data_IF_454886191529
#
_entry.id   IF_454886191529
#
_cell.length_a   1.000
_cell.length_b   1.000
_cell.length_c   1.000
_cell.angle_alpha   90.00
_cell.angle_beta   90.00
_cell.angle_gamma   90.00
#
_symmetry.space_group_name_H-M   'P 1'
#
loop_
_entity.id
_entity.type
_entity.pdbx_description
1 polymer ?
#
# COMPACT_ATOMS: atom_id res chain seq x y z
N UNK A 1 15.11 2.51 8.40
CA UNK A 1 13.73 3.03 8.22
C UNK A 1 13.08 1.85 7.43
N UNK A 2 11.76 1.84 7.27
CA UNK A 2 10.62 1.43 6.87
C UNK A 2 10.06 1.96 5.86
N UNK A 3 9.42 1.35 4.78
CA UNK A 3 8.71 2.20 3.40
C UNK A 3 7.13 1.51 3.85
N UNK A 4 6.64 2.67 4.17
CA UNK A 4 5.19 2.32 3.87
C UNK A 4 4.38 2.48 2.46
N UNK A 5 3.55 1.37 2.23
CA UNK A 5 2.78 1.61 0.91
C UNK A 5 1.24 0.99 1.03
N UNK A 6 0.70 1.40 0.38
CA UNK A 6 -0.70 0.63 0.59
C UNK A 6 -0.87 -0.35 -0.07
N UNK A 7 -2.29 -1.18 0.07
CA UNK A 7 -2.30 -1.95 -0.53
C UNK A 7 -3.05 -1.71 -2.35
N UNK A 8 -3.92 -3.06 -2.79
CA UNK A 8 -4.49 -2.10 -4.03
C UNK A 8 -5.95 -3.02 -3.89
N UNK A 9 -6.80 -2.59 -4.71
CA UNK A 9 -8.58 -3.43 -4.68
C UNK A 9 -8.38 -4.82 -5.25
N UNK A 10 -7.73 -4.57 -6.21
CA UNK A 10 -7.84 -6.32 -6.88
C UNK A 10 -6.40 -6.50 -6.52
N UNK A 11 -6.87 -8.04 -6.65
CA UNK A 11 -5.84 -8.85 -5.66
C UNK A 11 -5.80 -10.46 -6.69
N UNK A 12 -4.71 -10.81 -7.20
CA UNK A 12 -4.47 -11.87 -8.31
C UNK A 12 -4.03 -12.73 -7.65
N UNK A 13 -4.26 -13.99 -6.89
CA UNK A 13 -3.86 -15.33 -6.42
C UNK A 13 -2.92 -15.79 -7.17
N UNK A 14 -1.94 -16.28 -6.59
CA UNK A 14 -1.03 -17.07 -7.42
C UNK A 14 0.37 -17.90 -6.30
N UNK A 15 -0.61 -19.28 -6.03
CA UNK A 15 -0.19 -19.95 -4.71
C UNK A 15 1.13 -20.88 -5.25
N UNK A 16 1.07 -21.10 -6.67
CA UNK A 16 2.16 -21.97 -7.74
C UNK A 16 3.70 -20.88 -7.94
N UNK A 17 3.92 -19.89 -7.78
CA UNK A 17 4.96 -19.26 -8.82
C UNK A 17 5.93 -18.62 -7.52
N UNK A 18 5.53 -18.66 -5.98
CA UNK A 18 6.56 -18.13 -5.13
C UNK A 18 5.70 -18.72 -3.76
N UNK A 19 6.57 -19.43 -2.89
CA UNK A 19 6.08 -19.71 -1.44
C UNK A 19 6.23 -18.68 -0.61
N UNK A 20 5.05 -18.26 0.06
CA UNK A 20 5.24 -17.30 1.55
C UNK A 20 6.22 -17.90 1.93
N UNK A 21 7.13 -17.03 2.57
CA UNK A 21 7.98 -17.19 3.75
C UNK A 21 7.70 -16.65 5.58
N UNK A 22 6.53 -16.21 5.37
CA UNK A 22 5.96 -15.73 6.68
C UNK A 22 4.31 -15.49 7.00
N UNK A 23 3.89 -15.53 7.58
CA UNK A 23 2.30 -14.95 8.00
C UNK A 23 2.06 -13.75 8.62
N UNK A 24 1.34 -13.32 8.15
CA UNK A 24 0.67 -12.24 9.04
C UNK A 24 0.74 -11.82 10.44
N UNK A 25 1.31 -11.01 10.98
CA UNK A 25 1.46 -10.36 12.08
C UNK A 25 0.43 -10.85 12.84
N UNK A 26 -0.95 -10.00 12.38
CA UNK A 26 -2.04 -10.02 12.95
C UNK A 26 -2.98 -10.62 12.21
N UNK A 27 -2.48 -12.21 11.93
CA UNK A 27 -3.67 -12.93 11.69
C UNK A 27 -4.75 -13.36 12.02
N UNK A 28 -4.76 -13.24 13.86
CA UNK A 28 -6.19 -13.90 14.47
C UNK A 28 -6.97 -12.54 14.57
N UNK A 29 -6.58 -11.37 14.43
CA UNK A 29 -7.27 -10.28 13.84
C UNK A 29 -8.08 -10.11 12.33
N UNK A 30 -7.11 -10.93 11.60
CA UNK A 30 -7.80 -11.15 10.27
C UNK A 30 -8.92 -12.04 10.30
N UNK A 31 -8.56 -13.24 11.08
CA UNK A 31 -9.21 -14.29 11.38
C UNK A 31 -10.90 -13.64 12.25
N UNK A 32 -10.12 -12.45 12.98
CA UNK A 32 -12.08 -11.83 13.88
C UNK A 32 -13.01 -11.51 12.82
N UNK A 33 -11.90 -10.58 11.97
CA UNK A 33 -12.41 -9.71 10.62
C UNK A 33 -13.39 -11.00 9.85
N UNK A 34 -12.94 -11.48 9.47
CA UNK A 34 -13.44 -12.82 8.51
C UNK A 34 -14.78 -13.61 9.15
N UNK A 35 -14.57 -13.52 10.34
CA UNK A 35 -16.00 -14.26 11.12
C UNK A 35 -16.64 -13.30 11.26
N UNK A 36 -16.55 -11.92 11.16
CA UNK A 36 -17.14 -11.04 11.07
C UNK A 36 -17.89 -10.28 9.91
N UNK A 37 -17.24 -10.36 8.57
CA UNK A 37 -17.80 -10.40 6.89
C UNK A 37 -18.49 -11.46 6.76
N UNK A 38 -18.21 -12.90 7.51
CA UNK A 38 -19.45 -13.97 7.71
C UNK A 38 -20.37 -14.06 8.23
N UNK A 39 -20.90 -13.02 8.98
CA UNK A 39 -22.43 -13.11 9.70
C UNK A 39 -23.00 -11.85 8.08
N UNK A 40 -22.50 -11.40 8.52
CA UNK A 40 -22.86 -10.17 7.10
C UNK A 40 -23.66 -11.01 6.05
N UNK A 41 -25.09 -10.03 5.83
CA UNK A 41 -25.70 -10.61 3.96
C UNK A 41 -25.56 -9.90 3.44
N UNK A 42 -25.50 -10.54 2.38
CA UNK A 42 -25.20 -9.91 0.98
C UNK A 42 -24.92 -8.81 0.62
N UNK A 43 -26.52 -7.93 1.21
CA UNK A 43 -26.81 -6.43 1.12
C UNK A 43 -26.18 -5.78 1.90
N UNK A 44 -25.56 -6.04 2.50
CA UNK A 44 -24.59 -5.46 3.69
C UNK A 44 -23.40 -5.44 2.99
N UNK A 45 -22.43 -6.50 3.02
CA UNK A 45 -21.36 -6.40 2.06
C UNK A 45 -21.55 -5.99 1.03
N UNK A 46 -22.33 -6.11 0.31
CA UNK A 46 -22.59 -5.01 -1.08
C UNK A 46 -22.63 -3.49 -0.77
N UNK A 47 -23.19 -3.24 -0.09
CA UNK A 47 -22.75 -1.72 0.74
C UNK A 47 -21.78 -1.49 1.22
N UNK A 48 -21.30 -2.37 2.41
CA UNK A 48 -19.97 -1.76 2.90
C UNK A 48 -18.86 -2.14 1.71
N UNK A 49 -18.63 -2.30 0.71
CA UNK A 49 -17.46 -2.14 -0.17
C UNK A 49 -17.78 -1.04 -1.79
N UNK A 50 -19.22 -0.98 -2.03
CA UNK A 50 -19.47 -0.11 -2.59
C UNK A 50 -19.38 -0.68 -3.81
N UNK A 51 -19.49 -1.76 -4.73
CA UNK A 51 -19.35 -2.93 -5.61
C UNK A 51 -20.43 -2.76 -6.41
N UNK A 52 -20.58 -3.22 -7.85
CA UNK A 52 -21.40 -3.44 -8.44
C UNK A 52 -21.80 -5.06 -8.18
N UNK A 53 -23.13 -5.54 -8.77
CA UNK A 53 -22.99 -7.21 -8.79
C UNK A 53 -22.45 -8.06 -8.93
N UNK A 54 -21.60 -8.19 -10.22
CA UNK A 54 -20.66 -9.16 -10.46
C UNK A 54 -19.45 -9.18 -9.30
N UNK A 55 -18.83 -8.08 -9.20
CA UNK A 55 -17.73 -7.84 -8.19
C UNK A 55 -18.20 -8.06 -6.45
N UNK A 56 -19.47 -7.89 -5.84
CA UNK A 56 -20.10 -8.18 -5.16
C UNK A 56 -20.02 -9.75 -5.05
N UNK A 57 -20.87 -10.66 -6.17
CA UNK A 57 -21.29 -11.86 -6.06
C UNK A 57 -19.76 -12.79 -5.69
N UNK A 58 -18.61 -12.31 -6.85
CA UNK A 58 -16.74 -12.72 -6.57
C UNK A 58 -16.45 -12.57 -5.21
N UNK A 59 -16.85 -11.45 -4.33
CA UNK A 59 -16.11 -11.23 -3.24
C UNK A 59 -16.71 -11.74 -2.02
N UNK A 60 -18.12 -11.93 -2.39
CA UNK A 60 -19.38 -12.96 -1.37
C UNK A 60 -18.59 -14.32 -1.24
N UNK A 61 -18.56 -15.01 -2.83
CA UNK A 61 -17.91 -15.86 -2.58
C UNK A 61 -16.49 -16.48 -2.02
N UNK A 62 -15.77 -15.33 -1.90
CA UNK A 62 -14.26 -15.09 -1.61
C UNK A 62 -14.19 -15.12 0.22
N UNK A 63 -15.59 -14.51 0.69
CA UNK A 63 -15.43 -14.27 1.95
C UNK A 63 -15.97 -16.15 2.67
N UNK A 64 -17.28 -16.44 1.71
CA UNK A 64 -17.47 -17.80 2.43
C UNK A 64 -16.88 -18.70 2.22
N UNK A 65 -15.52 -18.98 1.34
CA UNK A 65 -14.88 -20.05 1.29
C UNK A 65 -13.17 -20.01 1.24
N UNK A 66 -13.11 -18.54 1.65
CA UNK A 66 -11.50 -18.39 1.69
C UNK A 66 -11.53 -18.94 3.53
N UNK A 67 -9.87 -19.81 2.92
CA UNK A 67 -8.99 -20.14 4.43
C UNK A 67 -7.78 -19.45 4.16
N UNK A 68 -7.34 -18.50 5.60
CA UNK A 68 -6.06 -18.05 5.46
C UNK A 68 -5.04 -18.53 6.29
N UNK A 69 -5.30 -20.08 5.78
CA UNK A 69 -4.19 -21.07 6.10
C UNK A 69 -3.63 -21.15 5.08
N UNK A 70 -4.11 -21.61 3.74
CA UNK A 70 -4.51 -22.53 2.69
C UNK A 70 -4.32 -21.36 1.48
N UNK A 71 -3.73 -21.97 0.03
CA UNK A 71 -3.55 -21.30 -1.14
C UNK A 71 -3.06 -19.81 -1.10
N UNK A 72 -1.59 -19.91 -0.25
CA UNK A 72 -1.49 -18.24 -0.01
C UNK A 72 -0.65 -17.95 -0.99
N UNK A 73 -0.34 -16.72 -1.83
CA UNK A 73 0.29 -16.20 -2.08
C UNK A 73 1.30 -14.76 -1.21
N UNK A 74 2.39 -14.03 -1.59
CA UNK A 74 3.10 -13.78 -0.92
C UNK A 74 2.50 -12.38 -1.57
N UNK A 75 2.37 -11.07 -0.19
CA UNK A 75 1.53 -9.97 -0.11
C UNK A 75 1.66 -9.09 -1.29
N UNK A 76 3.36 -9.35 -1.59
CA UNK A 76 3.75 -8.16 -2.58
C UNK A 76 3.20 -8.87 -4.23
N UNK A 77 3.38 -9.93 -4.83
CA UNK A 77 2.52 -10.47 -5.81
C UNK A 77 1.06 -10.62 -5.86
N UNK A 78 0.20 -10.86 -4.38
CA UNK A 78 -1.07 -10.60 -4.57
C UNK A 78 -1.85 -9.68 -4.68
N UNK A 79 -1.22 -8.46 -5.10
CA UNK A 79 -1.87 -7.18 -5.06
C UNK A 79 -1.63 -6.41 -6.23
N UNK A 80 -2.49 -6.26 -6.94
CA UNK A 80 -2.28 -5.82 -8.47
C UNK A 80 -3.23 -4.70 -8.62
N UNK A 81 -2.15 -3.47 -9.15
CA UNK A 81 -2.81 -2.18 -9.24
C UNK A 81 -1.64 -1.17 -9.98
N UNK A 82 -2.44 -0.23 -10.14
CA UNK A 82 -1.25 0.79 -11.06
C UNK A 82 0.12 0.82 -9.54
N UNK A 83 -0.17 1.10 -8.55
CA UNK A 83 1.26 1.24 -7.61
C UNK A 83 2.27 0.38 -7.93
N UNK A 84 1.67 -1.58 -7.99
CA UNK A 84 2.26 -2.63 -7.83
C UNK A 84 2.74 -2.51 -8.91
N UNK A 85 2.01 -2.27 -10.53
CA UNK A 85 2.71 -2.07 -11.61
C UNK A 85 3.92 -1.50 -12.17
N UNK A 86 3.67 -0.45 -11.06
CA UNK A 86 5.03 0.58 -11.30
C UNK A 86 6.21 0.01 -10.39
N UNK A 87 6.16 -0.70 -9.34
CA UNK A 87 6.97 -1.16 -8.55
C UNK A 87 7.84 -2.12 -9.38
N UNK A 88 6.53 -3.14 -9.91
CA UNK A 88 7.12 -4.33 -10.83
C UNK A 88 7.78 -5.62 -9.80
N UNK A 89 7.04 -5.95 -9.23
CA UNK A 89 7.68 -7.04 -8.32
C UNK A 89 8.35 -7.89 -9.16
N UNK A 90 7.88 -8.47 -10.03
CA UNK A 90 8.03 -10.31 -10.67
C UNK A 90 9.07 -9.60 -11.81
N UNK A 91 9.63 -8.34 -11.89
CA UNK A 91 10.71 -7.61 -12.67
C UNK A 91 11.85 -7.75 -11.94
N UNK A 92 12.22 -7.75 -10.64
CA UNK A 92 13.25 -7.58 -9.74
C UNK A 92 14.19 -8.57 -9.71
N UNK A 93 15.47 -8.09 -9.36
CA UNK A 93 16.41 -9.29 -9.33
C UNK A 93 15.97 -9.82 -7.69
N UNK A 94 17.28 -10.46 -7.63
CA UNK A 94 16.98 -11.51 -5.96
C UNK A 94 17.34 -9.84 -5.05
N UNK A 95 18.58 -9.07 -4.87
CA UNK A 95 18.94 -8.53 -4.19
C UNK A 95 17.97 -7.40 -4.20
N UNK A 96 17.18 -6.34 -5.35
CA UNK A 96 16.48 -5.37 -4.79
C UNK A 96 15.31 -6.17 -4.15
N UNK A 97 14.43 -7.13 -4.48
CA UNK A 97 13.83 -8.06 -4.19
C UNK A 97 13.91 -8.46 -2.71
N UNK A 98 14.70 -8.81 -2.16
CA UNK A 98 15.39 -9.05 -0.99
C UNK A 98 15.73 -8.32 -0.06
N UNK A 99 16.21 -7.02 -0.49
CA UNK A 99 15.97 -5.14 -0.10
C UNK A 99 14.39 -5.17 0.51
N UNK A 100 13.37 -5.03 -0.25
CA UNK A 100 12.01 -4.88 -0.41
C UNK A 100 12.10 -5.74 1.44
N UNK A 101 11.55 -6.91 0.95
CA UNK A 101 11.58 -7.99 1.76
C UNK A 101 11.81 -7.56 3.34
N UNK A 102 13.31 -6.78 3.48
CA UNK A 102 13.29 -6.05 4.67
C UNK A 102 12.60 -5.12 5.08
N UNK A 103 12.74 -3.97 3.83
CA UNK A 103 12.54 -2.97 4.25
C UNK A 103 11.09 -2.24 3.95
N UNK A 104 9.89 -2.84 3.24
CA UNK A 104 8.59 -2.49 2.24
C UNK A 104 7.72 -3.52 3.30
N UNK A 105 6.76 -1.89 3.86
CA UNK A 105 5.78 -2.37 4.76
C UNK A 105 4.20 -2.02 3.80
N UNK A 106 3.54 -3.07 3.89
CA UNK A 106 1.79 -2.92 3.13
C UNK A 106 0.90 -2.96 4.38
N UNK A 107 0.24 -1.61 4.28
CA UNK A 107 -1.22 -0.98 4.77
C UNK A 107 -1.77 -2.21 4.28
N UNK A 108 -2.85 -2.52 5.53
CA UNK A 108 -4.27 -3.07 5.04
C UNK A 108 -5.32 -3.20 5.81
N UNK A 109 -6.45 -2.98 5.24
CA UNK A 109 -7.88 -2.70 6.03
C UNK A 109 -8.08 -4.12 6.93
N UNK A 110 -7.98 -5.50 5.88
CA UNK A 110 -8.20 -6.91 6.52
C UNK A 110 -6.61 -7.62 7.43
N UNK A 111 -5.60 -7.52 6.77
CA UNK A 111 -4.37 -8.10 7.24
C UNK A 111 -3.50 -7.09 8.84
N UNK A 112 -4.03 -5.88 8.06
CA UNK A 112 -3.14 -4.51 9.48
C UNK A 112 -1.90 -4.26 8.87
N UNK A 113 -0.59 -4.51 8.64
CA UNK A 113 0.38 -4.39 8.66
C UNK A 113 0.94 -5.73 7.89
N UNK A 114 1.38 -5.64 6.89
CA UNK A 114 1.87 -7.03 6.30
C UNK A 114 3.05 -6.54 5.89
N UNK A 115 4.20 -8.06 5.81
CA UNK A 115 5.48 -7.98 5.11
C UNK A 115 5.61 -8.38 3.43
N UNK A 116 6.21 -7.72 2.70
CA UNK A 116 5.83 -8.46 1.09
C UNK A 116 6.05 -9.87 0.78
N UNK A 117 6.45 -10.73 1.56
CA UNK A 117 6.32 -12.25 1.24
C UNK A 117 5.52 -12.88 2.86
N UNK A 118 4.71 -11.94 3.55
CA UNK A 118 3.72 -12.84 4.16
C UNK A 118 2.86 -13.55 3.14
N UNK A 119 2.08 -14.79 3.69
CA UNK A 119 1.26 -15.46 2.93
C UNK A 119 0.05 -15.05 3.14
N UNK A 120 -0.80 -14.64 2.09
CA UNK A 120 -2.04 -13.91 2.33
C UNK A 120 -3.04 -14.82 0.85
N UNK A 121 -4.45 -14.38 1.04
CA UNK A 121 -5.21 -14.90 0.20
C UNK A 121 -6.13 -13.69 -0.02
N UNK A 122 -6.61 -13.47 -1.26
CA UNK A 122 -7.65 -12.58 -1.79
C UNK A 122 -8.57 -11.76 -0.94
N UNK A 123 -8.97 -10.69 -0.50
CA UNK A 123 -9.79 -9.95 -0.24
C UNK A 123 -10.52 -8.88 -0.08
N UNK A 124 -11.55 -8.75 -0.01
CA UNK A 124 -11.83 -7.00 -0.54
C UNK A 124 -12.71 -6.37 1.51
N UNK A 125 -11.51 -5.68 1.85
CA UNK A 125 -11.97 -5.15 2.78
C UNK A 125 -10.92 -3.55 3.10
N UNK A 126 -11.04 -2.46 2.57
CA UNK A 126 -10.70 -1.19 2.56
C UNK A 126 -10.86 -0.68 3.83
N UNK A 127 -9.85 -0.42 4.70
CA UNK A 127 -9.20 0.37 5.68
C UNK A 127 -10.28 1.73 6.43
N UNK A 128 -11.02 2.32 5.21
CA UNK A 128 -12.44 3.25 5.27
C UNK A 128 -13.78 2.91 5.35
N UNK A 129 -13.68 1.29 4.97
CA UNK A 129 -14.89 0.22 5.11
C UNK A 129 -15.65 0.54 6.52
N UNK A 130 -17.03 0.84 6.90
CA UNK A 130 -17.34 1.59 7.96
C UNK A 130 -17.89 0.01 8.85
N UNK A 131 -17.29 -1.23 8.81
CA UNK A 131 -17.49 -2.51 9.69
C UNK A 131 -17.35 -2.15 11.12
N UNK A 132 -18.54 -2.29 11.95
CA UNK A 132 -18.18 -2.85 12.50
C UNK A 132 -17.81 -4.42 13.51
N UNK A 133 -16.50 -4.21 14.08
CA UNK A 133 -15.66 -4.99 14.43
C UNK A 133 -16.43 -4.96 16.28
N UNK A 134 -17.15 -6.11 17.11
CA UNK A 134 -17.18 -5.92 18.02
C UNK A 134 -17.47 -4.93 18.73
N UNK A 135 -17.11 -4.08 19.96
CA UNK A 135 -17.36 -2.67 20.33
C UNK A 135 -16.77 -1.64 19.23
N UNK A 136 -15.75 -1.77 18.13
CA UNK A 136 -15.22 -0.78 17.45
C UNK A 136 -16.62 -0.87 16.24
N UNK A 137 -16.36 0.97 16.11
CA UNK A 137 -17.78 1.49 15.35
C UNK A 137 -16.84 1.51 14.05
N UNK A 138 -15.58 1.36 13.44
CA UNK A 138 -15.03 1.37 12.21
C UNK A 138 -13.44 0.60 12.93
N UNK A 139 -13.22 0.69 11.19
CA UNK A 139 -11.86 -0.38 11.03
C UNK A 139 -10.37 0.28 11.67
N UNK A 140 -10.91 1.98 11.76
CA UNK A 140 -9.97 2.79 12.46
C UNK A 140 -9.85 2.48 14.00
N UNK A 141 -10.95 2.73 14.59
CA UNK A 141 -11.25 1.94 16.42
C UNK A 141 -10.42 0.76 15.89
N UNK A 142 -11.35 -0.29 15.33
CA UNK A 142 -10.42 -1.39 15.52
C UNK A 142 -9.03 -1.75 15.47
N UNK A 143 -8.25 -1.23 14.41
CA UNK A 143 -7.38 -1.11 14.86
C UNK A 143 -6.47 -0.25 15.32
N UNK A 144 -6.57 0.69 16.16
CA UNK A 144 -6.04 1.51 17.15
C UNK A 144 -4.91 1.97 16.88
N UNK A 145 -4.10 2.22 17.88
CA UNK A 145 -2.84 1.85 17.63
C UNK A 145 -1.99 0.90 17.45
N UNK A 146 -2.78 -0.18 17.36
CA UNK A 146 -1.77 -1.24 16.83
C UNK A 146 -0.56 -1.42 16.21
N UNK A 147 -1.26 -1.16 14.64
CA UNK A 147 -0.07 -0.77 13.48
C UNK A 147 0.88 0.06 13.59
N UNK A 148 0.94 0.99 14.51
CA UNK A 148 1.81 2.26 14.68
C UNK A 148 2.39 1.14 16.34
N UNK A 149 2.14 1.16 16.52
CA UNK A 149 3.66 0.19 18.05
C UNK A 149 3.78 -1.15 17.06
N UNK A 150 3.65 -1.26 16.31
CA UNK A 150 4.05 -2.51 15.38
C UNK A 150 5.40 -1.99 14.15
N UNK A 151 5.03 -1.13 13.88
CA UNK A 151 5.80 -0.20 12.95
C UNK A 151 6.91 0.34 13.52
N UNK A 152 6.89 1.03 14.74
CA UNK A 152 7.62 1.78 15.67
C UNK A 152 8.67 0.52 16.52
N UNK A 153 7.89 -0.78 16.68
CA UNK A 153 9.12 -1.54 17.00
C UNK A 153 10.29 -2.21 16.16
N UNK A 154 10.09 -1.58 14.91
CA UNK A 154 10.97 -2.44 13.57
C UNK A 154 12.20 -0.90 13.21
N UNK A 155 11.43 0.05 13.58
CA UNK A 155 12.29 1.07 12.89
C UNK A 155 12.10 2.45 13.67
N UNK A 156 13.19 3.72 13.84
CA UNK A 156 12.87 5.08 14.04
C UNK A 156 12.39 5.97 12.79
N UNK A 157 12.79 5.53 12.00
CA UNK A 157 12.25 6.47 10.24
C UNK A 157 11.12 5.58 10.14
N UNK A 158 9.88 6.05 9.20
CA UNK A 158 9.41 5.63 8.27
C UNK A 158 9.22 6.55 6.79
N UNK A 159 9.31 6.40 5.49
CA UNK A 159 9.07 6.79 4.44
C UNK A 159 8.01 6.31 4.10
N UNK A 160 6.80 7.61 3.96
CA UNK A 160 5.51 6.93 3.65
C UNK A 160 5.10 7.59 2.16
N UNK A 161 4.98 6.26 1.72
CA UNK A 161 4.20 6.04 0.30
C UNK A 161 3.23 5.27 -0.25
N UNK A 162 2.29 6.07 1.44
CA UNK A 162 0.93 5.40 1.08
C UNK A 162 0.06 6.30 0.57
N UNK A 163 -1.16 6.29 0.90
CA UNK A 163 -2.52 7.10 0.36
C UNK A 163 -3.04 7.33 1.87
N UNK A 164 -3.40 8.38 1.89
CA UNK A 164 -4.01 9.24 2.95
C UNK A 164 -4.93 8.11 4.46
N UNK A 165 -5.56 7.48 3.40
CA UNK A 165 -6.24 6.07 3.67
C UNK A 165 -5.56 5.77 4.91
N UNK A 166 -4.53 4.80 4.50
CA UNK A 166 -3.60 4.08 4.94
C UNK A 166 -2.82 4.93 5.95
N UNK A 167 -1.79 5.89 5.67
CA UNK A 167 -1.01 6.66 6.04
C UNK A 167 -2.03 7.28 7.90
N UNK A 168 -3.07 7.70 8.12
CA UNK A 168 -3.82 8.10 9.32
C UNK A 168 -3.91 7.12 10.01
N UNK A 169 -4.23 5.66 9.47
CA UNK A 169 -4.54 4.60 10.37
C UNK A 169 -3.02 3.76 10.76
N UNK A 170 -1.90 4.53 10.21
CA UNK A 170 -0.64 3.96 10.71
C UNK A 170 0.44 4.55 11.40
N UNK A 171 0.57 6.06 10.93
CA UNK A 171 1.14 7.01 10.85
C UNK A 171 0.83 7.93 11.99
N UNK A 172 -0.49 8.52 12.02
CA UNK A 172 -1.27 9.43 12.95
C UNK A 172 -1.38 8.91 14.05
N UNK A 173 -1.39 7.59 14.91
CA UNK A 173 -0.51 7.07 16.37
C UNK A 173 0.56 6.73 16.67
N UNK A 174 1.46 7.02 15.35
CA UNK A 174 2.84 6.75 15.54
C UNK A 174 3.72 7.50 16.80
N UNK A 175 4.37 7.40 17.57
CA UNK A 175 4.86 7.92 19.01
C UNK A 175 5.97 9.02 18.15
N UNK A 176 6.33 10.38 18.86
CA UNK A 176 6.89 10.94 18.58
C UNK A 176 8.27 10.66 18.52
N UNK A 177 9.14 9.95 18.79
CA UNK A 177 9.73 9.08 18.90
C UNK A 177 10.60 8.59 17.13
N UNK A 178 9.07 8.31 16.19
CA UNK A 178 9.19 8.04 15.25
C UNK A 178 9.22 9.06 14.02
N UNK A 179 10.38 9.31 13.04
CA UNK A 179 10.56 10.08 12.29
C UNK A 179 9.56 9.72 10.69
N UNK A 180 8.82 10.54 10.49
CA UNK A 180 8.00 10.28 9.23
C UNK A 180 8.39 11.19 8.13
N UNK A 181 9.21 10.32 7.18
CA UNK A 181 9.20 11.15 5.58
C UNK A 181 8.56 10.74 4.74
N UNK A 182 7.81 11.81 4.85
CA UNK A 182 6.34 11.72 3.28
C UNK A 182 7.22 12.33 1.83
N UNK A 183 6.73 11.78 1.12
CA UNK A 183 7.13 11.83 -0.30
C UNK A 183 5.49 12.70 -1.19
N UNK A 184 5.71 13.65 -1.67
CA UNK A 184 4.49 14.07 -2.28
C UNK A 184 4.36 14.93 -3.54
N UNK A 185 3.92 14.23 -4.56
CA UNK A 185 3.94 14.34 -6.19
C UNK A 185 2.72 14.72 -6.51
N UNK A 186 3.22 16.53 -7.13
CA UNK A 186 2.05 17.55 -7.33
C UNK A 186 2.63 17.49 -9.07
N UNK A 187 1.56 17.70 -9.45
CA UNK A 187 1.05 18.11 -11.11
C UNK A 187 0.69 19.71 -11.00
N UNK A 188 0.93 20.15 -11.95
CA UNK A 188 0.43 21.97 -11.94
C UNK A 188 -0.53 21.30 -12.90
N UNK A 189 -1.76 22.08 -12.77
CA UNK A 189 -2.69 22.48 -13.06
C UNK A 189 -2.80 23.61 -14.16
N UNK A 190 -4.17 23.46 -15.32
CA UNK A 190 -3.78 24.42 -16.33
C UNK A 190 -4.06 26.12 -15.81
N UNK A 191 -4.57 26.00 -14.41
CA UNK A 191 -4.51 27.43 -13.86
C UNK A 191 -3.59 27.77 -13.08
N UNK A 192 -2.23 26.80 -12.87
CA UNK A 192 -1.01 27.27 -12.81
C UNK A 192 -0.95 26.37 -10.50
N UNK A 193 -2.40 26.36 -10.41
CA UNK A 193 -1.90 25.65 -9.00
C UNK A 193 -1.21 23.94 -9.18
N UNK A 194 -0.76 23.82 -7.50
CA UNK A 194 -0.05 22.11 -7.98
C UNK A 194 -1.07 21.20 -7.12
N UNK A 195 -1.32 20.12 -7.64
CA UNK A 195 -1.82 19.03 -6.72
C UNK A 195 -1.68 17.63 -7.12
N UNK A 196 -2.25 17.05 -5.87
CA UNK A 196 -1.79 15.77 -6.50
C UNK A 196 -3.08 14.87 -7.47
N UNK A 197 -2.31 14.15 -8.24
CA UNK A 197 -3.31 13.47 -9.07
C UNK A 197 -3.13 11.85 -9.06
N UNK A 198 -4.37 11.44 -8.36
CA UNK A 198 -4.65 10.39 -8.24
C UNK A 198 -3.67 9.03 -8.53
N UNK A 199 -3.79 8.72 -9.94
CA UNK A 199 -3.12 7.69 -10.77
C UNK A 199 -1.53 8.05 -10.76
N UNK A 200 -1.40 9.66 -10.79
CA UNK A 200 -0.31 9.84 -10.90
C UNK A 200 1.32 9.52 -9.72
N UNK A 201 0.49 9.81 -8.63
CA UNK A 201 0.37 9.25 -7.76
C UNK A 201 0.94 8.15 -6.85
N UNK A 202 -0.10 7.22 -7.33
CA UNK A 202 0.38 5.92 -7.37
C UNK A 202 1.44 5.27 -8.45
N UNK A 203 1.50 5.45 -9.80
CA UNK A 203 2.53 5.22 -10.35
C UNK A 203 3.58 5.66 -9.52
N UNK A 204 4.16 7.54 -9.47
CA UNK A 204 5.45 7.51 -8.68
C UNK A 204 5.69 6.87 -7.45
N UNK A 205 4.77 6.38 -6.37
CA UNK A 205 4.97 5.79 -5.12
C UNK A 205 5.77 4.48 -5.42
N UNK A 206 5.34 3.89 -6.69
CA UNK A 206 5.55 1.93 -7.11
C UNK A 206 6.65 2.48 -7.50
N UNK A 207 7.21 3.44 -8.49
CA UNK A 207 8.41 3.90 -8.80
C UNK A 207 9.59 4.28 -8.15
N UNK A 208 9.27 4.82 -6.83
CA UNK A 208 9.83 5.32 -5.29
C UNK A 208 10.30 4.12 -5.07
N UNK A 209 9.32 3.12 -4.57
CA UNK A 209 9.59 2.04 -3.88
C UNK A 209 10.55 0.83 -5.27
N UNK A 210 10.53 0.98 -6.31
CA UNK A 210 11.42 0.41 -7.16
C UNK A 210 13.04 0.77 -7.29
N UNK A 211 12.96 2.14 -6.92
CA UNK A 211 14.29 2.82 -7.08
C UNK A 211 15.07 2.61 -6.19
N UNK A 212 14.13 2.71 -4.92
CA UNK A 212 15.34 2.64 -3.42
C UNK A 212 15.52 1.12 -3.21
N UNK A 213 14.51 -0.32 -3.81
CA UNK A 213 15.50 -1.33 -4.22
C UNK A 213 16.50 -1.87 -4.87
N UNK A 214 16.36 -1.12 -6.09
CA UNK A 214 17.44 -0.99 -7.06
C UNK A 214 18.79 -0.53 -6.50
N UNK A 215 18.44 0.80 -5.92
CA UNK A 215 19.74 1.55 -5.19
C UNK A 215 20.15 0.48 -4.12
N UNK A 216 19.48 0.04 -3.23
CA UNK A 216 19.95 -0.81 -1.97
C UNK A 216 19.86 0.14 -0.80
N UNK A 217 19.33 1.03 -1.31
CA UNK A 217 19.50 1.86 0.22
C UNK A 217 18.28 3.02 -0.28
N UNK A 218 18.04 3.83 1.75
CA UNK A 218 16.88 4.82 0.94
C UNK A 218 17.14 5.92 2.21
N UNK A 219 18.38 6.30 1.63
CA UNK A 219 18.86 7.72 2.84
C UNK A 219 18.25 8.82 2.27
N UNK A 220 18.34 10.33 2.80
CA UNK A 220 18.18 11.03 2.09
C UNK A 220 18.60 11.64 0.83
N UNK A 221 19.56 11.69 0.42
CA UNK A 221 19.96 11.63 -0.60
C UNK A 221 19.63 11.13 -1.82
N UNK A 222 19.54 9.54 -1.44
CA UNK A 222 19.06 8.74 -2.25
C UNK A 222 17.25 9.40 -2.62
N UNK A 223 16.67 9.59 -1.62
CA UNK A 223 15.65 10.15 -1.89
C UNK A 223 15.18 11.26 -2.87
N UNK A 224 16.00 12.70 -2.57
CA UNK A 224 16.67 13.31 -3.19
C UNK A 224 16.95 13.11 -4.76
N UNK A 225 17.70 12.09 -5.07
CA UNK A 225 18.35 11.63 -5.81
C UNK A 225 16.92 10.78 -7.25
N UNK A 226 16.06 10.90 -6.51
CA UNK A 226 15.11 10.24 -7.63
C UNK A 226 14.39 10.70 -8.84
N UNK A 227 14.80 10.56 -9.59
CA UNK A 227 14.51 11.11 -11.03
C UNK A 227 13.21 10.07 -11.86
N UNK A 228 11.96 10.15 -11.30
CA UNK A 228 11.45 9.12 -12.05
C UNK A 228 10.91 9.66 -13.40
N UNK A 229 11.10 8.61 -14.31
CA UNK A 229 10.48 8.97 -15.76
C UNK A 229 9.91 10.53 -15.86
N UNK A 230 9.01 11.08 -15.02
CA UNK A 230 7.52 11.82 -15.10
C UNK A 230 8.50 12.84 -14.00
N UNK A 231 9.13 12.76 -12.89
CA UNK A 231 9.01 13.49 -11.57
C UNK A 231 10.40 13.72 -11.73
N UNK A 232 11.20 14.98 -10.90
CA UNK A 232 12.14 15.88 -10.79
C UNK A 232 11.86 16.25 -8.97
N UNK A 233 12.96 16.29 -8.10
CA UNK A 233 12.90 16.84 -6.86
C UNK A 233 12.84 18.52 -6.56
N UNK A 234 12.09 18.64 -5.87
CA UNK A 234 11.87 20.42 -6.02
C UNK A 234 12.03 20.93 -4.82
N UNK A 235 13.26 20.98 -4.23
CA UNK A 235 13.82 21.62 -3.53
C UNK A 235 13.18 22.76 -2.65
N UNK A 236 13.05 23.61 -3.42
CA UNK A 236 11.78 25.35 -3.16
C UNK A 236 11.03 24.51 -2.40
N UNK A 237 9.90 23.52 -2.27
CA UNK A 237 9.01 22.96 -2.20
C UNK A 237 8.80 22.47 -0.82
N UNK A 238 10.10 21.55 -0.74
CA UNK A 238 10.32 20.57 0.16
C UNK A 238 11.00 21.28 1.38
N UNK A 239 10.53 20.32 2.69
CA UNK A 239 10.91 20.41 3.81
C UNK A 239 11.60 19.08 4.43
N UNK A 240 12.28 18.90 5.44
CA UNK A 240 13.29 17.99 6.30
C UNK A 240 12.91 16.68 5.82
N UNK A 241 11.36 17.08 6.46
CA UNK A 241 10.34 15.75 6.38
C UNK A 241 9.20 15.35 5.56
N UNK A 242 9.35 16.49 4.83
CA UNK A 242 8.19 16.34 3.28
C UNK A 242 9.08 16.93 2.43
N UNK A 243 9.60 15.85 1.38
CA UNK A 243 10.13 15.80 -0.34
C UNK A 243 8.92 15.67 -1.06
N UNK A 244 9.36 16.46 -1.81
CA UNK A 244 8.19 17.34 -3.14
C UNK A 244 8.77 17.09 -4.25
N UNK A 245 8.24 16.59 -5.05
CA UNK A 245 8.77 15.69 -6.16
C UNK A 245 7.69 16.64 -7.69
N UNK A 246 7.58 17.24 -8.67
CA UNK A 246 6.95 18.00 -9.39
C UNK A 246 7.23 17.02 -10.78
N UNK A 247 5.34 16.69 -11.14
CA UNK A 247 5.53 16.37 -12.38
C UNK A 247 6.56 17.34 -13.56
N UNK A 248 7.26 16.94 -14.33
CA UNK A 248 8.44 17.34 -15.24
C UNK A 248 6.99 17.41 -16.59
N UNK A 249 7.20 19.01 -17.18
CA UNK A 249 6.25 18.79 -18.58
C UNK A 249 6.80 18.16 -19.69
N UNK A 250 5.39 17.39 -20.40
CA UNK A 250 5.16 16.61 -21.19
C UNK A 250 6.06 17.17 -22.51
N UNK A 251 6.66 16.36 -22.94
CA UNK A 251 7.64 17.04 -24.17
C UNK A 251 6.57 16.84 -25.32
N UNK A 252 6.58 18.27 -25.80
CA UNK A 252 5.24 18.43 -26.85
C UNK A 252 5.43 16.79 -28.09
N UNK A 253 4.34 16.27 -28.33
CA UNK A 253 3.82 14.83 -29.21
C UNK A 253 4.41 13.80 -28.34
N UNK A 254 5.13 13.27 -27.53
CA UNK A 254 4.53 12.55 -26.48
C UNK A 254 3.52 12.18 -25.90
N UNK A 255 2.75 11.73 -26.31
CA UNK A 255 1.65 10.78 -25.22
C UNK A 255 1.92 10.15 -24.02
N UNK A 256 1.85 10.38 -23.41
CA UNK A 256 2.01 9.87 -21.97
C UNK A 256 2.42 8.38 -22.26
N UNK A 257 3.41 7.74 -22.54
CA UNK A 257 3.51 6.39 -22.92
C UNK A 257 3.08 5.47 -22.01
N UNK A 258 1.55 5.01 -22.09
CA UNK A 258 0.90 4.03 -21.64
C UNK A 258 1.89 2.35 -22.02
N UNK A 259 2.81 2.32 -22.22
CA UNK A 259 3.49 1.14 -22.80
C UNK A 259 3.77 0.41 -21.68
N UNK A 260 2.76 -0.97 -22.22
CA UNK A 260 3.16 -1.92 -21.03
C UNK A 260 4.48 -3.21 -21.49
#
# INVERSE_FOLDING_TARGET
MRILISPAKQMIPDPDSLAPVSQPRFLPEAQLLLETLRQKSDRELQSLWKTNDALTAENIQRVRTMDLTRNLTPALFCYHGIQYQYLGPSALEDAPLAWLSEHLRIGSGFYGLLRPLDGIVPYRLEMQARLRVEDSRDLYAFWGDRLARALAEETDTVLDLASREYSRAILDPLPASVRVIRCVFLSRKPDGTLAEKATLCKMARGRMARFLAEAGQADPDTLRAFDGIHWEYAPNLSEPDRLVYLEKPSRPGTRPAFEW
#
